data_IF_991387561673
#
_entry.id   IF_991387561673
#
_cell.length_a   1.000
_cell.length_b   1.000
_cell.length_c   1.000
_cell.angle_alpha   90.00
_cell.angle_beta   90.00
_cell.angle_gamma   90.00
#
_symmetry.space_group_name_H-M   'P 1'
#
loop_
_entity.id
_entity.type
_entity.pdbx_description
1 polymer ?
#
# COMPACT_ATOMS: atom_id res chain seq x y z
N UNK A 1 26.20 7.27 6.61
CA UNK A 1 27.09 6.25 6.22
C UNK A 1 26.85 5.38 7.45
N UNK A 2 26.77 3.87 7.08
CA UNK A 2 26.96 2.88 7.60
C UNK A 2 28.31 1.97 8.29
N UNK A 3 28.61 2.12 9.75
CA UNK A 3 30.18 1.86 10.37
C UNK A 3 30.06 0.45 10.21
N UNK A 4 31.23 -0.32 9.58
CA UNK A 4 31.23 -1.78 10.09
C UNK A 4 30.86 -2.17 11.86
N UNK A 5 31.75 -1.36 12.70
CA UNK A 5 31.33 -1.54 14.19
C UNK A 5 29.75 -1.45 14.32
N UNK A 6 28.78 -0.22 13.58
CA UNK A 6 27.90 -0.02 13.89
C UNK A 6 26.86 -1.45 13.56
N UNK A 7 27.48 -1.99 12.05
CA UNK A 7 26.69 -2.65 11.73
C UNK A 7 27.34 -4.44 13.37
N UNK A 8 27.87 -4.55 13.12
CA UNK A 8 28.62 -5.54 14.57
C UNK A 8 27.38 -5.11 15.83
N UNK A 9 27.76 -4.22 16.37
CA UNK A 9 27.32 -3.94 17.60
C UNK A 9 25.39 -3.87 17.12
N UNK A 10 25.14 -3.45 16.13
CA UNK A 10 23.36 -3.70 16.25
C UNK A 10 22.74 -5.02 16.05
N UNK A 11 24.07 -5.71 15.57
CA UNK A 11 23.66 -7.58 15.10
C UNK A 11 24.02 -8.50 15.69
N UNK A 12 25.16 -8.12 16.46
CA UNK A 12 25.80 -9.06 17.24
C UNK A 12 26.77 -10.25 16.49
N UNK A 13 26.53 -9.60 15.23
CA UNK A 13 27.42 -10.77 14.48
C UNK A 13 29.07 -10.31 14.42
N UNK A 14 30.04 -11.05 13.92
CA UNK A 14 31.39 -11.05 13.62
C UNK A 14 31.78 -11.04 12.67
N UNK A 15 33.23 -10.52 11.81
CA UNK A 15 34.04 -9.96 10.84
C UNK A 15 34.76 -10.12 11.36
N UNK A 16 35.69 -11.34 9.92
CA UNK A 16 37.11 -11.63 10.01
C UNK A 16 38.23 -10.19 9.84
N UNK A 17 37.50 -9.33 9.18
CA UNK A 17 38.14 -8.17 8.70
C UNK A 17 38.54 -7.53 9.70
N UNK A 18 39.42 -6.57 10.02
CA UNK A 18 40.24 -5.98 10.76
C UNK A 18 40.20 -4.32 10.38
N UNK A 19 39.75 -4.27 9.08
CA UNK A 19 39.54 -2.68 8.52
C UNK A 19 38.36 -2.31 9.16
N UNK A 20 38.43 -0.87 9.27
CA UNK A 20 37.40 -0.03 9.30
C UNK A 20 36.55 0.39 7.76
N UNK A 21 35.35 -0.43 8.09
CA UNK A 21 34.91 0.15 6.29
C UNK A 21 33.47 0.99 6.74
N UNK A 22 33.61 1.18 5.76
CA UNK A 22 32.24 2.50 5.88
C UNK A 22 31.64 2.08 4.67
N UNK A 23 29.86 2.13 4.75
CA UNK A 23 29.26 1.23 3.85
C UNK A 23 27.89 2.44 3.41
N UNK A 24 28.14 2.94 1.92
CA UNK A 24 27.15 4.20 1.12
C UNK A 24 26.12 3.71 1.72
N UNK A 25 25.78 2.09 1.75
CA UNK A 25 24.09 1.87 2.00
C UNK A 25 24.24 0.32 2.35
N UNK A 26 22.77 0.24 2.39
CA UNK A 26 22.46 -1.79 2.74
C UNK A 26 21.62 -2.36 1.47
N UNK A 27 21.58 -2.93 0.94
CA UNK A 27 20.88 -3.90 -0.23
C UNK A 27 20.51 -4.98 -0.21
N UNK A 28 19.87 -5.77 -0.47
CA UNK A 28 18.92 -7.00 -0.62
C UNK A 28 19.25 -7.78 -2.44
N UNK A 29 19.29 -6.75 -3.27
CA UNK A 29 19.01 -7.28 -4.87
C UNK A 29 20.71 -7.13 -4.95
N UNK A 30 21.29 -8.36 -5.22
CA UNK A 30 22.55 -7.96 -6.26
C UNK A 30 22.98 -7.22 -7.46
N UNK A 31 21.49 -6.85 -8.02
CA UNK A 31 21.45 -6.59 -9.58
C UNK A 31 21.12 -4.67 -9.50
N UNK A 32 20.79 -4.83 -8.17
CA UNK A 32 20.42 -2.90 -8.37
C UNK A 32 21.87 -2.79 -7.34
N UNK A 33 22.48 -3.63 -7.14
CA UNK A 33 24.13 -3.16 -5.81
C UNK A 33 24.74 -1.84 -6.58
N UNK A 34 25.06 -1.27 -5.87
CA UNK A 34 26.24 0.05 -6.02
C UNK A 34 27.27 -0.32 -5.13
N UNK A 35 28.07 0.88 -5.92
CA UNK A 35 29.55 0.54 -5.51
C UNK A 35 29.35 1.42 -3.64
N UNK A 36 30.41 0.26 -2.83
CA UNK A 36 30.27 0.97 -1.22
C UNK A 36 29.03 0.17 -0.98
N UNK A 37 28.18 -0.20 -1.16
CA UNK A 37 26.98 -0.73 -0.38
C UNK A 37 27.72 -1.97 -0.03
N UNK A 38 26.72 -2.57 1.34
CA UNK A 38 26.43 -3.71 2.16
C UNK A 38 25.55 -4.86 1.25
N UNK A 39 26.09 -5.63 1.18
CA UNK A 39 25.09 -6.47 0.41
C UNK A 39 24.43 -7.90 1.70
N UNK A 40 23.69 -7.84 1.34
CA UNK A 40 22.52 -8.90 2.90
C UNK A 40 22.17 -9.95 1.65
N UNK A 41 22.53 -11.23 2.35
CA UNK A 41 22.18 -12.52 1.23
C UNK A 41 21.05 -12.85 2.46
N UNK A 42 19.75 -12.12 1.84
CA UNK A 42 18.55 -13.21 2.26
C UNK A 42 18.42 -14.20 1.80
N UNK A 43 17.43 -15.33 2.77
CA UNK A 43 16.97 -16.30 2.19
C UNK A 43 15.92 -16.46 2.16
N UNK A 44 14.69 -17.20 1.28
CA UNK A 44 13.49 -17.37 1.68
C UNK A 44 13.08 -19.07 0.86
N UNK A 45 11.89 -19.28 1.00
CA UNK A 45 11.75 -20.77 0.68
C UNK A 45 12.02 -21.32 -1.01
N UNK A 46 12.22 -20.43 -2.05
CA UNK A 46 12.21 -20.50 -3.51
C UNK A 46 14.26 -19.77 -3.48
N UNK A 47 14.30 -19.12 -2.83
CA UNK A 47 15.59 -17.99 -2.93
C UNK A 47 17.03 -18.02 -2.25
N UNK A 48 17.97 -18.06 -2.72
CA UNK A 48 18.82 -17.87 -1.43
C UNK A 48 20.00 -16.81 -2.09
N UNK A 49 19.86 -16.01 -1.13
CA UNK A 49 20.89 -14.52 -1.44
C UNK A 49 22.48 -14.87 -1.35
N UNK A 50 22.46 -16.10 -0.94
CA UNK A 50 23.99 -16.33 -0.64
C UNK A 50 24.99 -16.83 -1.43
N UNK A 51 24.15 -17.49 -2.78
CA UNK A 51 24.69 -17.49 -4.32
C UNK A 51 24.79 -16.29 -4.59
N UNK A 52 24.39 -15.27 -4.32
CA UNK A 52 24.79 -13.93 -5.42
C UNK A 52 25.92 -13.05 -5.06
N UNK A 53 26.49 -13.86 -3.57
CA UNK A 53 27.58 -12.42 -2.78
C UNK A 53 28.69 -12.44 -3.58
N UNK A 54 29.06 -13.05 -4.52
CA UNK A 54 30.23 -13.04 -5.51
C UNK A 54 29.71 -12.34 -6.25
N UNK A 55 28.90 -11.81 -6.60
CA UNK A 55 28.02 -11.48 -7.71
C UNK A 55 28.12 -9.48 -7.46
N UNK A 56 28.12 -9.67 -6.16
CA UNK A 56 27.57 -8.49 -5.46
C UNK A 56 28.63 -7.67 -5.22
N UNK A 57 30.15 -8.56 -4.48
CA UNK A 57 31.37 -8.18 -4.54
C UNK A 57 31.83 -7.68 -5.93
N UNK A 58 31.43 -8.37 -6.80
CA UNK A 58 32.50 -8.22 -8.25
C UNK A 58 31.67 -6.78 -9.17
N UNK A 59 30.19 -6.18 -8.34
CA UNK A 59 29.52 -5.38 -8.79
C UNK A 59 29.97 -3.85 -8.10
N UNK A 60 30.89 -4.31 -6.75
CA UNK A 60 31.05 -3.36 -6.17
C UNK A 60 30.50 -3.18 -4.69
N UNK A 61 30.23 -4.20 -4.17
CA UNK A 61 29.98 -4.01 -2.84
C UNK A 61 31.21 -3.94 -2.10
N UNK A 62 30.68 -3.47 -1.04
CA UNK A 62 32.02 -3.36 -0.38
C UNK A 62 32.28 -3.95 0.94
N UNK A 63 30.87 -5.54 0.97
CA UNK A 63 31.02 -6.00 2.06
C UNK A 63 30.13 -7.19 1.73
N UNK A 64 29.84 -8.41 2.40
CA UNK A 64 28.16 -9.14 2.15
C UNK A 64 28.17 -9.34 3.88
N UNK A 65 26.74 -9.90 4.23
CA UNK A 65 26.10 -9.75 4.88
C UNK A 65 25.58 -11.32 4.79
N UNK A 66 26.15 -12.89 5.68
CA UNK A 66 25.80 -14.06 5.65
C UNK A 66 25.54 -14.44 6.51
N UNK A 67 24.70 -15.65 6.51
CA UNK A 67 23.77 -16.53 7.39
C UNK A 67 25.24 -18.00 7.88
N UNK A 68 25.71 -18.41 6.88
CA UNK A 68 26.95 -19.47 6.80
C UNK A 68 28.34 -18.98 5.75
N UNK A 69 28.60 -19.98 5.87
CA UNK A 69 30.17 -19.57 4.78
C UNK A 69 29.90 -19.70 3.59
N UNK A 70 30.37 -18.91 2.39
CA UNK A 70 29.96 -18.64 1.60
C UNK A 70 31.92 -19.01 0.52
N UNK A 71 31.57 -20.00 -0.21
CA UNK A 71 32.83 -20.53 -1.00
C UNK A 71 33.18 -19.54 -2.34
N UNK A 72 34.19 -19.34 -2.62
CA UNK A 72 34.17 -18.07 -3.87
C UNK A 72 34.72 -17.19 -3.83
N UNK A 73 34.32 -16.30 -2.38
CA UNK A 73 34.78 -14.91 -1.91
C UNK A 73 36.38 -14.63 -1.86
N UNK A 74 36.15 -13.64 -2.23
CA UNK A 74 37.89 -13.00 -2.81
C UNK A 74 38.19 -12.92 -0.94
N UNK A 75 39.60 -12.97 -0.71
CA UNK A 75 40.17 -12.93 0.85
C UNK A 75 40.24 -12.12 1.46
N UNK A 76 40.45 -11.14 0.89
CA UNK A 76 40.05 -9.36 1.56
C UNK A 76 38.58 -9.38 1.47
N UNK A 77 37.80 -10.05 1.09
CA UNK A 77 36.50 -9.40 1.09
C UNK A 77 36.36 -9.40 2.58
N UNK A 78 35.18 -8.02 2.98
CA UNK A 78 34.19 -7.78 3.98
C UNK A 78 33.26 -8.63 4.01
N UNK A 79 33.70 -9.92 5.27
CA UNK A 79 32.13 -11.04 5.23
C UNK A 79 31.64 -10.73 7.10
N UNK A 80 29.86 -10.33 7.02
CA UNK A 80 29.67 -9.82 8.39
C UNK A 80 29.05 -11.72 8.42
N UNK A 81 29.44 -11.95 9.37
CA UNK A 81 28.28 -13.63 9.55
C UNK A 81 27.56 -13.15 11.00
N UNK A 82 26.45 -13.44 10.67
CA UNK A 82 25.33 -13.50 11.38
C UNK A 82 24.17 -14.84 11.52
N UNK A 83 23.58 -15.24 12.95
CA UNK A 83 23.23 -16.26 13.29
C UNK A 83 21.98 -16.38 11.71
N UNK A 84 20.93 -14.78 11.53
CA UNK A 84 19.75 -14.65 10.73
C UNK A 84 20.27 -13.26 9.92
N UNK A 85 19.92 -13.26 8.84
CA UNK A 85 20.51 -11.88 7.69
C UNK A 85 19.19 -11.83 7.50
N UNK A 86 17.71 -11.82 7.89
CA UNK A 86 16.63 -11.28 7.63
C UNK A 86 16.86 -10.03 9.20
N UNK A 87 17.00 -11.23 10.21
CA UNK A 87 16.97 -10.16 11.67
C UNK A 87 17.85 -9.02 11.69
N UNK A 88 18.84 -9.74 10.89
CA UNK A 88 20.32 -8.57 10.95
C UNK A 88 20.05 -7.34 10.28
N UNK A 89 19.62 -7.55 9.22
CA UNK A 89 18.85 -6.82 8.28
C UNK A 89 17.68 -5.60 8.61
N UNK A 90 16.65 -6.23 9.51
CA UNK A 90 15.72 -5.89 10.36
C UNK A 90 16.63 -4.88 11.74
N UNK A 91 17.11 -5.13 12.16
CA UNK A 91 18.29 -4.69 13.18
C UNK A 91 19.10 -4.01 12.76
N UNK A 92 19.59 -3.75 11.61
CA UNK A 92 20.56 -2.51 11.06
C UNK A 92 19.87 -1.47 10.75
N UNK A 93 18.40 -1.41 10.08
CA UNK A 93 17.34 -0.58 9.43
C UNK A 93 17.29 0.02 10.93
N UNK A 94 16.43 -0.43 12.09
CA UNK A 94 16.17 -0.01 13.09
C UNK A 94 17.31 0.94 13.98
N UNK A 95 18.80 0.55 14.59
CA UNK A 95 19.43 1.18 14.41
C UNK A 95 19.56 2.08 13.88
N UNK A 96 19.50 2.08 11.97
CA UNK A 96 19.82 3.09 11.50
C UNK A 96 18.27 4.61 11.57
N UNK A 97 17.24 3.95 12.03
CA UNK A 97 16.29 4.92 12.09
C UNK A 97 16.22 5.31 13.92
N UNK A 98 16.89 4.68 14.45
CA UNK A 98 17.25 5.19 15.77
C UNK A 98 18.29 6.42 16.44
N UNK A 99 19.29 6.29 15.16
CA UNK A 99 20.26 7.46 14.60
C UNK A 99 19.25 8.76 14.70
N UNK A 100 18.41 8.25 14.04
CA UNK A 100 17.92 10.03 13.54
C UNK A 100 16.92 10.64 14.82
N UNK A 101 17.24 11.02 15.46
CA UNK A 101 16.98 11.42 16.85
C UNK A 101 15.36 12.37 16.81
N UNK A 102 15.83 13.29 15.50
CA UNK A 102 14.45 14.40 15.33
C UNK A 102 13.32 14.00 14.35
N UNK A 103 13.76 12.62 13.83
CA UNK A 103 12.97 11.63 12.75
C UNK A 103 11.14 11.55 13.51
N UNK A 104 10.31 12.00 12.71
CA UNK A 104 9.15 11.53 13.71
C UNK A 104 8.36 10.68 12.25
N UNK A 105 7.57 9.23 13.03
CA UNK A 105 7.63 8.34 11.75
C UNK A 105 5.73 7.89 12.08
N UNK A 106 5.37 7.84 10.71
CA UNK A 106 3.90 7.62 10.72
C UNK A 106 3.36 6.53 9.79
N UNK A 107 2.66 5.75 10.62
CA UNK A 107 2.40 4.32 10.02
C UNK A 107 1.23 4.10 9.94
N UNK A 108 0.36 3.52 8.87
CA UNK A 108 -0.35 3.50 8.12
C UNK A 108 -0.45 1.85 8.37
N UNK A 109 -1.98 1.14 8.29
CA UNK A 109 -2.46 -0.25 7.92
C UNK A 109 -3.98 -0.31 7.80
N UNK A 110 -4.53 -0.91 7.69
CA UNK A 110 -5.90 -1.39 7.04
C UNK A 110 -6.04 -2.61 6.35
N UNK A 111 -7.14 -2.68 5.55
CA UNK A 111 -7.85 -3.87 4.91
C UNK A 111 -7.72 -2.76 3.65
N UNK A 112 -8.12 -1.63 3.59
CA UNK A 112 -8.07 -1.01 1.81
C UNK A 112 -7.30 0.44 2.13
N UNK A 113 -7.23 1.19 0.79
CA UNK A 113 -6.95 1.98 1.14
C UNK A 113 -5.28 2.77 1.86
N UNK A 114 -4.35 1.60 1.92
CA UNK A 114 -3.40 2.42 2.68
C UNK A 114 -2.19 2.50 2.15
N UNK A 115 -2.15 2.62 0.51
CA UNK A 115 -1.42 3.06 0.36
C UNK A 115 -1.35 4.19 -0.34
N UNK A 116 -2.84 4.87 -0.73
CA UNK A 116 -3.28 6.19 -1.37
C UNK A 116 -3.89 6.90 0.33
N UNK A 117 -4.08 6.71 0.96
CA UNK A 117 -3.58 6.89 2.78
C UNK A 117 -2.16 7.80 3.22
N UNK A 118 -1.54 6.68 2.75
CA UNK A 118 0.12 7.15 2.97
C UNK A 118 0.68 8.05 2.05
N UNK A 119 0.10 7.88 0.40
CA UNK A 119 0.46 8.93 -0.57
C UNK A 119 -0.05 10.22 -0.18
N UNK A 120 -1.20 10.69 0.36
CA UNK A 120 -2.16 11.65 0.94
C UNK A 120 -1.67 12.13 1.91
N UNK A 121 -0.91 11.41 2.87
CA UNK A 121 -0.16 12.01 3.75
C UNK A 121 1.01 12.15 3.68
N UNK A 122 1.77 11.92 2.96
CA UNK A 122 3.31 12.41 2.29
C UNK A 122 2.77 13.78 1.86
N UNK A 123 2.20 13.61 1.21
CA UNK A 123 1.49 15.08 -0.05
C UNK A 123 1.34 16.63 1.26
N UNK A 124 0.47 16.00 2.16
CA UNK A 124 0.02 17.19 3.44
C UNK A 124 0.95 17.27 3.90
N UNK A 125 2.10 16.34 4.78
CA UNK A 125 3.42 16.86 4.95
C UNK A 125 4.07 17.13 4.85
N UNK A 126 4.52 16.94 3.30
CA UNK A 126 5.54 17.73 2.46
C UNK A 126 5.75 19.48 2.65
N UNK A 127 3.97 19.80 2.75
CA UNK A 127 4.00 21.42 2.68
C UNK A 127 4.85 22.22 3.65
N UNK A 128 5.36 20.73 4.53
CA UNK A 128 6.30 22.00 5.98
C UNK A 128 7.22 21.07 6.54
N UNK A 129 7.66 19.38 6.06
CA UNK A 129 8.66 18.58 6.01
C UNK A 129 9.14 17.99 4.77
N UNK A 130 10.59 17.26 5.62
CA UNK A 130 10.99 16.85 4.16
C UNK A 130 10.39 15.04 5.06
N UNK A 131 9.90 14.83 3.41
CA UNK A 131 9.24 13.39 4.21
C UNK A 131 9.87 12.31 2.82
N UNK A 132 10.27 11.11 3.58
CA UNK A 132 10.22 9.58 3.00
C UNK A 132 8.76 9.57 3.07
N UNK A 133 8.62 7.92 2.29
CA UNK A 133 7.29 7.63 2.15
C UNK A 133 7.83 6.44 1.92
N UNK A 134 7.16 4.75 2.42
CA UNK A 134 6.92 4.17 1.48
C UNK A 134 6.78 3.23 -0.36
N UNK A 135 7.98 3.07 -0.68
CA UNK A 135 7.78 3.15 -2.18
C UNK A 135 7.14 1.82 -2.69
N UNK A 136 6.45 1.58 -3.66
CA UNK A 136 5.21 -0.03 -4.33
C UNK A 136 4.64 -0.43 -3.14
N UNK A 137 5.35 -1.54 -2.87
CA UNK A 137 4.53 -2.18 -1.85
C UNK A 137 5.34 -3.00 -0.46
N UNK A 138 6.65 -2.01 -0.30
CA UNK A 138 7.43 -2.49 0.23
C UNK A 138 7.36 -1.86 2.18
N UNK A 139 6.23 -3.07 2.60
CA UNK A 139 5.28 -2.75 3.43
C UNK A 139 5.16 -4.04 4.53
N UNK A 140 6.35 -5.01 4.30
CA UNK A 140 6.43 -6.63 5.66
C UNK A 140 8.13 -6.36 5.83
N UNK A 141 8.04 -7.39 7.09
CA UNK A 141 9.41 -7.51 7.04
C UNK A 141 10.66 -7.64 6.20
N UNK A 142 10.37 -7.45 4.76
CA UNK A 142 11.55 -6.91 4.08
C UNK A 142 11.20 -5.53 3.74
N UNK A 143 10.52 -5.36 3.33
CA UNK A 143 10.26 -3.99 2.78
C UNK A 143 10.42 -2.49 3.93
N UNK A 144 9.72 -2.93 4.82
CA UNK A 144 9.66 -1.81 6.16
C UNK A 144 11.53 -0.86 6.19
N UNK A 145 12.28 -2.33 6.68
CA UNK A 145 13.41 -1.82 6.78
C UNK A 145 14.35 -1.48 5.59
N UNK A 146 13.77 -2.27 4.36
CA UNK A 146 14.19 -0.93 2.98
C UNK A 146 13.78 0.14 2.78
N UNK A 147 12.57 0.79 3.66
CA UNK A 147 12.14 1.95 3.56
C UNK A 147 12.97 3.05 4.72
N UNK A 148 12.82 2.47 6.16
CA UNK A 148 14.35 2.93 6.93
C UNK A 148 15.40 3.64 6.47
N UNK A 149 16.14 2.49 5.66
CA UNK A 149 17.46 2.72 5.33
C UNK A 149 17.57 3.44 4.33
N UNK A 150 16.28 4.05 3.76
CA UNK A 150 16.10 5.08 2.55
C UNK A 150 16.47 6.49 3.23
N UNK A 151 15.85 6.57 4.52
CA UNK A 151 16.04 7.60 5.96
C UNK A 151 17.64 8.37 5.25
N UNK A 152 17.36 9.74 5.28
CA UNK A 152 18.48 10.83 5.05
C UNK A 152 18.41 11.31 6.63
N UNK A 153 19.84 11.89 6.26
CA UNK A 153 19.94 13.23 7.90
C UNK A 153 19.22 14.19 7.74
N UNK A 154 18.42 14.92 7.00
CA UNK A 154 17.29 15.81 6.12
C UNK A 154 16.04 15.33 6.36
N UNK A 155 15.69 14.29 6.59
CA UNK A 155 14.49 13.53 6.71
C UNK A 155 13.70 13.87 7.61
N UNK A 156 12.85 14.31 8.18
CA UNK A 156 11.59 14.70 9.47
C UNK A 156 10.95 13.88 9.61
N UNK A 157 10.07 13.41 8.51
CA UNK A 157 9.14 13.03 8.60
C UNK A 157 9.23 11.71 7.54
N UNK A 158 8.84 10.43 8.42
CA UNK A 158 8.87 9.07 7.68
C UNK A 158 7.07 8.73 7.65
N UNK A 159 6.57 8.26 6.24
CA UNK A 159 5.71 7.56 6.32
C UNK A 159 5.37 6.46 5.37
N UNK A 160 5.17 5.33 7.06
CA UNK A 160 5.47 4.25 6.22
C UNK A 160 4.10 3.02 6.57
N UNK A 161 4.18 2.58 5.47
CA UNK A 161 2.79 1.53 5.19
C UNK A 161 3.05 0.08 5.94
N UNK A 162 2.66 -0.47 6.95
CA UNK A 162 2.36 -1.41 7.13
C UNK A 162 1.38 -2.88 6.84
N UNK A 163 1.65 -3.77 6.10
CA UNK A 163 1.10 -4.77 5.63
C UNK A 163 1.11 -5.95 6.74
N UNK A 164 0.70 -6.89 6.88
CA UNK A 164 0.27 -8.09 7.60
C UNK A 164 -0.58 -9.57 6.65
N UNK A 165 -0.07 -10.57 7.05
CA UNK A 165 -0.79 -11.78 6.82
C UNK A 165 -1.12 -12.91 8.06
N UNK A 166 -0.90 -12.14 8.98
CA UNK A 166 -1.03 -12.59 10.66
C UNK A 166 -0.67 -11.82 11.56
N UNK A 167 -1.45 -12.51 12.94
CA UNK A 167 -0.98 -11.84 13.87
C UNK A 167 0.37 -11.74 14.41
N UNK A 168 0.55 -10.71 15.09
CA UNK A 168 2.05 -10.72 15.83
C UNK A 168 3.24 -9.58 14.48
N UNK A 169 2.64 -9.82 13.29
CA UNK A 169 3.21 -8.76 12.18
C UNK A 169 3.53 -7.17 12.28
N UNK A 170 1.97 -7.52 12.42
CA UNK A 170 1.85 -5.66 12.43
C UNK A 170 2.76 -5.10 13.98
N UNK A 171 2.78 -5.87 14.90
CA UNK A 171 3.76 -5.19 16.32
C UNK A 171 4.76 -5.20 16.14
N UNK A 172 5.44 -6.45 15.48
CA UNK A 172 6.99 -6.71 14.76
C UNK A 172 7.38 -5.51 13.60
N UNK A 173 6.69 -4.72 12.96
CA UNK A 173 7.31 -3.74 12.39
C UNK A 173 6.88 -2.41 12.99
N UNK A 174 5.98 -2.27 13.79
CA UNK A 174 6.21 -1.07 14.99
C UNK A 174 7.26 -1.40 15.83
N UNK A 175 7.95 -2.34 16.10
CA UNK A 175 9.31 -2.35 17.20
C UNK A 175 10.41 -1.72 16.18
N UNK A 176 10.47 -2.49 15.18
CA UNK A 176 11.32 -1.86 14.12
C UNK A 176 11.17 -0.15 14.10
N UNK A 177 10.01 0.73 13.21
CA UNK A 177 10.01 1.92 12.87
C UNK A 177 9.41 3.04 14.43
N UNK A 178 9.24 2.28 15.40
CA UNK A 178 8.73 3.11 16.67
C UNK A 178 7.75 4.30 16.08
N UNK A 179 6.59 4.23 15.15
CA UNK A 179 5.52 5.32 15.16
C UNK A 179 5.29 6.40 15.57
N UNK A 180 5.21 7.56 15.75
CA UNK A 180 4.83 8.70 16.35
C UNK A 180 3.46 8.87 16.26
N UNK A 181 2.82 8.76 15.13
CA UNK A 181 1.54 8.27 14.81
C UNK A 181 1.30 6.91 14.29
N UNK A 182 -0.03 6.29 14.16
CA UNK A 182 -0.51 5.52 13.33
C UNK A 182 -2.33 5.69 13.16
N UNK A 183 -2.26 5.14 11.84
CA UNK A 183 -3.34 5.29 11.31
C UNK A 183 -3.76 3.81 10.75
N UNK A 184 -5.12 3.91 10.86
CA UNK A 184 -6.19 2.69 10.56
C UNK A 184 -7.51 2.60 9.43
N UNK A 185 -7.30 2.59 8.63
CA UNK A 185 -8.24 3.01 7.17
C UNK A 185 -9.56 1.90 8.00
N UNK A 186 -9.71 0.95 7.63
CA UNK A 186 -10.60 0.37 7.77
C UNK A 186 -10.61 -1.46 8.50
N UNK A 187 -11.33 -1.89 8.45
CA UNK A 187 -11.05 -3.41 8.47
C UNK A 187 -12.34 -3.83 7.36
N UNK A 188 -11.82 -4.71 6.88
CA UNK A 188 -12.59 -5.34 5.71
C UNK A 188 -12.09 -6.70 5.60
N UNK A 189 -12.73 -7.90 4.52
CA UNK A 189 -12.81 -8.82 4.05
C UNK A 189 -11.39 -9.23 3.27
N UNK A 190 -10.06 -9.05 3.67
CA UNK A 190 -8.73 -9.55 3.51
C UNK A 190 -8.18 -10.24 4.21
N UNK A 191 -7.39 -11.42 3.84
CA UNK A 191 -6.36 -12.57 4.38
C UNK A 191 -7.64 -13.16 5.19
N UNK A 192 -8.78 -13.35 4.81
CA UNK A 192 -9.88 -14.04 5.47
C UNK A 192 -9.55 -15.47 5.77
N UNK A 193 -8.86 -16.28 4.88
CA UNK A 193 -8.54 -17.38 4.75
C UNK A 193 -7.38 -18.26 6.32
N UNK A 194 -6.27 -17.05 6.04
CA UNK A 194 -5.55 -16.81 7.00
C UNK A 194 -5.79 -16.69 8.51
N UNK A 195 -6.24 -15.60 8.57
CA UNK A 195 -6.91 -14.81 9.57
C UNK A 195 -8.43 -15.67 10.44
N UNK A 196 -9.25 -16.74 9.47
CA UNK A 196 -10.40 -16.89 10.09
C UNK A 196 -11.58 -16.20 10.42
N UNK A 197 -11.86 -14.94 10.82
CA UNK A 197 -12.50 -13.89 11.04
C UNK A 197 -12.28 -12.43 11.07
N UNK A 198 -13.37 -11.47 10.81
CA UNK A 198 -13.23 -10.18 10.74
C UNK A 198 -12.96 -9.60 12.18
N UNK A 199 -13.02 -10.39 13.06
CA UNK A 199 -12.55 -9.85 14.98
C UNK A 199 -11.03 -10.52 14.61
N UNK A 200 -10.68 -11.47 13.91
CA UNK A 200 -8.98 -11.42 14.34
C UNK A 200 -8.14 -10.69 13.22
N UNK A 201 -8.84 -10.15 12.22
CA UNK A 201 -8.30 -9.20 11.17
C UNK A 201 -8.12 -7.54 11.69
N UNK A 202 -9.17 -7.70 12.97
CA UNK A 202 -9.36 -6.14 13.49
C UNK A 202 -8.29 -6.01 14.65
N UNK A 203 -8.19 -7.90 15.24
CA UNK A 203 -7.13 -7.62 16.15
C UNK A 203 -5.38 -7.55 15.67
N UNK A 204 -5.34 -8.20 14.62
CA UNK A 204 -4.18 -7.90 14.28
C UNK A 204 -3.96 -6.73 13.53
N UNK A 205 -4.68 -5.59 13.09
CA UNK A 205 -4.81 -4.50 12.48
C UNK A 205 -4.56 -3.41 13.89
N UNK A 206 -5.34 -3.86 14.79
CA UNK A 206 -5.35 -3.25 16.11
C UNK A 206 -3.30 -2.72 16.95
N UNK A 207 -2.49 -3.32 16.86
CA UNK A 207 -1.50 -3.82 17.13
C UNK A 207 -0.77 -2.81 16.37
N UNK A 208 -1.14 -2.10 15.44
CA UNK A 208 -0.56 -0.83 15.07
C UNK A 208 -0.44 0.58 16.47
N UNK A 209 -1.71 0.32 17.02
CA UNK A 209 -1.58 1.47 18.15
C UNK A 209 -1.62 0.86 19.73
N UNK A 210 -1.55 0.05 19.77
CA UNK A 210 -1.07 -1.12 21.34
C UNK A 210 -0.50 -0.94 21.90
N UNK A 211 0.85 -0.25 21.18
CA UNK A 211 1.94 0.34 21.86
C UNK A 211 2.24 1.83 21.65
N UNK A 212 1.21 2.79 21.41
CA UNK A 212 1.40 3.69 21.09
C UNK A 212 1.37 4.63 22.84
N UNK A 213 1.98 5.70 22.99
CA UNK A 213 1.84 6.50 24.33
C UNK A 213 1.01 7.74 24.33
N UNK A 214 0.90 8.33 24.87
CA UNK A 214 0.51 9.52 25.51
C UNK A 214 0.53 10.80 24.95
N UNK A 215 1.90 10.14 24.75
CA UNK A 215 2.44 11.73 23.39
C UNK A 215 2.41 11.53 22.42
N UNK A 216 2.06 10.25 21.22
CA UNK A 216 1.72 9.80 20.14
C UNK A 216 0.51 10.07 19.99
N UNK A 217 0.14 9.80 18.54
CA UNK A 217 -1.31 9.80 17.94
C UNK A 217 -2.16 8.65 17.24
N UNK A 218 -3.11 8.45 17.95
CA UNK A 218 -4.15 7.30 17.04
C UNK A 218 -4.84 8.08 15.99
N UNK A 219 -4.96 7.72 14.58
CA UNK A 219 -5.91 8.45 13.69
C UNK A 219 -6.71 6.97 13.01
N UNK A 220 -7.72 7.02 13.82
CA UNK A 220 -8.70 6.27 13.70
C UNK A 220 -10.25 6.58 12.51
N UNK A 221 -10.58 5.41 11.64
CA UNK A 221 -11.68 5.72 11.33
C UNK A 221 -12.88 5.88 12.42
N UNK A 222 -14.00 6.87 12.18
CA UNK A 222 -14.78 6.52 13.37
C UNK A 222 -16.25 5.94 12.87
N UNK A 223 -16.52 5.77 11.66
CA UNK A 223 -17.16 5.27 10.53
C UNK A 223 -17.32 3.93 10.52
N UNK A 224 -15.81 3.17 10.68
CA UNK A 224 -15.49 2.00 10.85
C UNK A 224 -15.79 0.98 12.20
N UNK A 225 -16.68 0.58 12.82
CA UNK A 225 -17.21 0.01 13.90
C UNK A 225 -15.93 -0.86 14.24
N UNK A 226 -15.02 -2.06 13.66
CA UNK A 226 -14.01 -2.37 14.40
C UNK A 226 -12.65 -1.08 14.14
N UNK A 227 -12.52 -0.58 13.56
CA UNK A 227 -11.46 0.71 14.04
C UNK A 227 -12.33 1.62 15.09
N UNK A 228 -13.14 2.50 15.19
CA UNK A 228 -13.60 2.81 16.14
C UNK A 228 -13.31 2.63 17.60
N UNK A 229 -13.30 1.08 18.01
CA UNK A 229 -13.50 0.26 18.93
C UNK A 229 -11.38 0.19 19.45
N UNK A 230 -10.79 0.47 18.35
CA UNK A 230 -9.56 0.19 18.64
C UNK A 230 -9.14 1.55 19.54
N UNK A 231 -9.78 2.83 19.44
CA UNK A 231 -9.42 3.79 20.69
C UNK A 231 -9.41 3.14 22.05
N UNK A 232 -10.26 2.29 22.54
CA UNK A 232 -9.98 1.39 23.71
C UNK A 232 -8.51 0.97 24.19
N UNK A 233 -8.15 0.75 23.12
CA UNK A 233 -6.68 -0.13 22.79
C UNK A 233 -5.20 0.54 23.05
N UNK A 234 -5.51 1.85 22.95
CA UNK A 234 -4.25 2.50 22.93
C UNK A 234 -4.05 3.91 24.26
N UNK A 235 -3.18 4.05 24.22
CA UNK A 235 -2.47 5.30 25.20
C UNK A 235 -2.79 6.80 24.71
N UNK A 236 -2.35 6.61 23.08
CA UNK A 236 -2.57 7.08 22.45
C UNK A 236 -3.38 8.88 21.99
N UNK A 237 -3.26 9.70 21.59
CA UNK A 237 -3.78 10.44 21.83
C UNK A 237 -4.99 10.27 20.46
N UNK A 238 -6.13 10.02 20.84
CA UNK A 238 -7.34 9.69 19.20
C UNK A 238 -7.76 10.68 18.34
N UNK A 239 -7.47 10.62 17.34
CA UNK A 239 -7.80 11.36 16.06
C UNK A 239 -9.02 10.94 15.41
N UNK A 240 -10.28 11.06 15.75
CA UNK A 240 -11.36 10.58 14.69
C UNK A 240 -11.42 10.95 13.70
N UNK A 241 -11.49 10.53 12.84
CA UNK A 241 -12.17 11.24 10.97
C UNK A 241 -13.14 10.21 10.62
N UNK A 242 -14.10 11.14 9.67
CA UNK A 242 -15.38 10.08 8.85
C UNK A 242 -16.22 11.18 8.16
N UNK A 243 -17.21 10.52 7.76
CA UNK A 243 -18.15 11.74 7.26
C UNK A 243 -19.30 12.04 8.00
N UNK A 244 -19.36 11.31 9.39
CA UNK A 244 -20.45 12.27 10.61
C UNK A 244 -19.66 13.05 11.41
N UNK A 245 -20.42 13.89 11.55
CA UNK A 245 -20.09 15.08 12.53
C UNK A 245 -19.96 14.98 14.06
N UNK A 246 -19.66 13.60 14.66
CA UNK A 246 -18.90 13.33 16.05
C UNK A 246 -17.37 12.80 15.07
N UNK A 247 -17.01 12.69 14.54
CA UNK A 247 -15.67 13.04 13.86
C UNK A 247 -14.74 14.04 14.46
N UNK A 248 -13.59 13.83 15.13
CA UNK A 248 -12.63 15.15 14.99
C UNK A 248 -12.29 15.85 13.96
N UNK A 249 -12.33 15.19 12.89
CA UNK A 249 -12.07 15.83 11.50
C UNK A 249 -12.99 14.83 10.67
N UNK A 250 -13.73 15.68 10.00
CA UNK A 250 -14.80 15.30 9.11
C UNK A 250 -15.38 15.75 7.79
N UNK A 251 -16.02 15.89 6.91
CA UNK A 251 -16.42 15.95 5.60
C UNK A 251 -18.04 16.26 5.87
N UNK A 252 -18.29 17.29 5.11
CA UNK A 252 -19.89 17.58 5.06
C UNK A 252 -19.80 17.91 3.58
N UNK A 253 -20.90 17.64 3.01
CA UNK A 253 -21.07 18.36 1.34
C UNK A 253 -20.24 17.73 0.48
N UNK A 254 -19.98 16.15 0.64
CA UNK A 254 -19.17 15.77 -0.69
C UNK A 254 -20.51 15.57 -1.93
N UNK A 255 -19.32 15.74 -2.79
CA UNK A 255 -19.80 16.23 -4.40
C UNK A 255 -18.81 15.03 -4.76
N UNK A 256 -19.41 14.00 -5.23
CA UNK A 256 -18.64 12.80 -6.69
C UNK A 256 -18.80 13.49 -7.72
N UNK A 257 -17.51 13.59 -8.55
CA UNK A 257 -17.77 14.00 -10.22
C UNK A 257 -17.06 13.64 -11.03
N UNK A 258 -16.66 13.46 -12.02
CA UNK A 258 -16.16 12.58 -12.95
C UNK A 258 -14.57 13.10 -12.59
N UNK A 259 -13.88 14.14 -12.28
CA UNK A 259 -12.66 14.78 -12.22
C UNK A 259 -12.11 14.66 -10.98
N UNK A 260 -12.99 14.31 -9.62
CA UNK A 260 -12.39 13.53 -8.62
C UNK A 260 -13.90 14.09 -7.33
N UNK A 261 -13.71 14.37 -6.58
CA UNK A 261 -14.21 14.52 -5.34
C UNK A 261 -14.32 15.82 -4.34
N UNK A 262 -14.94 16.49 -3.95
CA UNK A 262 -15.02 18.04 -3.57
C UNK A 262 -15.79 17.85 -2.25
N UNK A 263 -15.21 18.47 -1.55
CA UNK A 263 -16.38 18.44 0.14
C UNK A 263 -15.86 19.55 1.13
N UNK A 264 -16.38 20.25 1.97
CA UNK A 264 -16.03 20.86 2.89
C UNK A 264 -15.55 19.68 4.31
N UNK A 265 -14.16 20.16 4.56
CA UNK A 265 -13.58 19.49 5.45
C UNK A 265 -13.60 20.44 6.89
N UNK A 266 -13.46 19.77 7.96
CA UNK A 266 -13.64 20.35 9.17
C UNK A 266 -13.13 19.44 10.52
N UNK A 267 -11.89 20.30 10.63
CA UNK A 267 -11.27 20.15 11.61
C UNK A 267 -11.56 20.65 13.30
N UNK A 268 -12.39 19.74 14.40
CA UNK A 268 -13.14 20.19 15.17
C UNK A 268 -12.58 20.87 16.03
N UNK A 269 -11.42 20.40 16.49
CA UNK A 269 -10.14 20.85 17.65
C UNK A 269 -9.49 21.98 17.28
N UNK A 270 -9.41 22.04 16.14
CA UNK A 270 -8.71 23.33 15.69
C UNK A 270 -10.12 24.68 15.34
N UNK A 271 -11.43 24.31 15.06
CA UNK A 271 -12.55 25.03 14.62
C UNK A 271 -12.17 25.54 12.93
N UNK A 272 -11.34 24.92 12.15
CA UNK A 272 -10.98 25.17 11.24
C UNK A 272 -11.98 24.45 10.42
N UNK A 273 -12.24 25.50 8.95
CA UNK A 273 -13.27 24.41 8.08
C UNK A 273 -12.85 24.82 6.39
N UNK A 274 -12.28 23.90 5.70
CA UNK A 274 -11.91 24.56 4.28
C UNK A 274 -12.81 23.74 2.94
N UNK A 275 -13.11 24.57 2.06
CA UNK A 275 -13.06 23.62 0.83
C UNK A 275 -12.39 22.63 0.36
N UNK A 276 -12.25 21.41 0.24
CA UNK A 276 -11.18 20.81 -0.77
C UNK A 276 -11.94 20.07 -1.66
N UNK A 277 -10.84 19.89 -2.98
CA UNK A 277 -11.08 19.19 -4.56
C UNK A 277 -9.88 18.58 -4.32
N UNK A 278 -10.35 17.47 -4.52
CA UNK A 278 -9.18 16.35 -4.56
C UNK A 278 -9.44 15.43 -6.04
N UNK A 279 -8.47 15.39 -6.92
CA UNK A 279 -8.68 14.95 -7.71
C UNK A 279 -8.54 13.22 -8.23
N UNK A 280 -8.90 12.57 -7.37
CA UNK A 280 -9.48 11.02 -6.96
C UNK A 280 -10.60 11.07 -6.74
N UNK A 281 -11.74 10.06 -7.23
CA UNK A 281 -12.68 9.55 -7.82
C UNK A 281 -12.99 8.72 -6.89
N UNK A 282 -14.53 8.87 -5.93
CA UNK A 282 -14.90 7.95 -5.30
C UNK A 282 -14.88 8.44 -4.05
N UNK A 283 -16.21 8.00 -3.49
CA UNK A 283 -16.15 8.59 -1.52
C UNK A 283 -15.05 7.47 -0.49
N UNK A 284 -14.37 6.96 -1.09
CA UNK A 284 -13.23 5.90 -0.01
C UNK A 284 -12.12 6.94 -0.45
N UNK A 285 -12.21 7.79 -1.38
CA UNK A 285 -10.90 8.89 -1.21
C UNK A 285 -10.76 9.72 -0.45
N UNK A 286 -12.30 10.10 -0.33
CA UNK A 286 -12.68 11.35 0.69
C UNK A 286 -12.32 10.78 2.08
N UNK A 287 -12.48 9.22 2.41
CA UNK A 287 -12.07 9.13 3.89
C UNK A 287 -10.00 8.99 3.77
N UNK A 288 -9.85 7.95 3.21
CA UNK A 288 -8.05 8.40 2.41
C UNK A 288 -7.73 10.43 2.72
N UNK A 289 -8.55 10.68 2.54
CA UNK A 289 -8.34 12.83 2.64
C UNK A 289 -8.11 12.67 3.83
N UNK A 290 -8.96 12.49 4.82
CA UNK A 290 -9.78 12.83 6.34
C UNK A 290 -8.34 12.67 6.66
N UNK A 291 -8.18 10.83 6.65
CA UNK A 291 -7.30 10.23 7.26
C UNK A 291 -5.75 11.48 7.18
N UNK A 292 -5.84 11.48 6.14
CA UNK A 292 -4.41 12.51 6.08
C UNK A 292 -3.98 13.68 6.38
N UNK A 293 -5.54 14.39 6.25
CA UNK A 293 -5.94 15.58 7.06
C UNK A 293 -5.33 15.81 8.58
N UNK A 294 -6.16 14.73 8.80
CA UNK A 294 -5.89 14.56 10.71
C UNK A 294 -4.33 14.43 11.20
N UNK A 295 -3.79 13.74 10.66
CA UNK A 295 -2.15 12.93 10.81
C UNK A 295 -1.65 14.69 10.05
N UNK A 296 -1.83 15.79 9.03
CA UNK A 296 -0.95 16.35 9.08
C UNK A 296 -1.33 17.93 10.19
N UNK A 297 -2.89 17.71 10.70
CA UNK A 297 -2.98 18.65 12.07
C UNK A 297 -2.57 18.10 12.99
N UNK A 298 -2.41 17.22 12.73
CA UNK A 298 -1.59 16.44 14.35
C UNK A 298 -0.04 16.87 14.61
N UNK A 299 0.45 17.39 13.30
CA UNK A 299 1.83 17.56 13.16
C UNK A 299 1.72 19.24 12.38
N UNK A 300 0.66 19.84 13.27
CA UNK A 300 0.70 21.30 12.67
C UNK A 300 1.07 22.08 11.24
N UNK A 301 0.49 21.32 10.57
CA UNK A 301 0.28 21.79 9.08
C UNK A 301 -1.09 22.51 9.06
N UNK A 302 -1.22 23.79 8.55
CA UNK A 302 -2.44 24.40 8.38
C UNK A 302 -3.93 23.59 7.68
N UNK A 303 -4.73 23.79 7.77
CA UNK A 303 -5.38 23.05 7.00
C UNK A 303 -5.63 23.85 5.56
N UNK A 304 -5.31 25.25 5.38
CA UNK A 304 -5.04 25.87 4.15
C UNK A 304 -3.90 25.25 3.29
N UNK A 305 -2.44 25.04 4.49
CA UNK A 305 -1.60 24.54 3.11
C UNK A 305 -1.75 23.10 2.63
N UNK A 306 -3.04 22.06 3.26
CA UNK A 306 -3.51 21.18 2.80
C UNK A 306 -4.07 21.00 2.08
N UNK A 307 -4.93 21.48 1.83
CA UNK A 307 -5.98 22.13 0.80
C UNK A 307 -5.27 22.35 -0.47
N UNK A 308 -3.79 22.80 -0.70
CA UNK A 308 -3.49 23.44 -1.52
C UNK A 308 -3.02 21.97 -2.49
N UNK A 309 -1.87 21.21 -1.43
CA UNK A 309 -1.24 19.79 -1.18
C UNK A 309 -2.21 18.82 -2.15
N UNK A 310 -3.58 18.80 -1.67
CA UNK A 310 -4.39 17.94 -2.10
C UNK A 310 -4.88 18.11 -3.62
N UNK A 311 -5.25 19.43 -3.59
CA UNK A 311 -5.56 20.09 -5.13
C UNK A 311 -4.55 19.22 -6.60
N UNK A 312 -3.26 19.17 -5.78
CA UNK A 312 -2.92 18.56 -7.44
C UNK A 312 -2.00 17.07 -6.78
N UNK A 313 -2.61 16.49 -5.84
CA UNK A 313 -1.91 14.97 -5.69
C UNK A 313 -2.61 13.67 -6.44
N UNK A 314 -0.94 13.09 -6.49
CA UNK A 314 -1.30 11.69 -7.76
C UNK A 314 -1.03 10.66 -6.86
N UNK A 315 -2.06 9.54 -6.96
CA UNK A 315 -1.48 8.45 -6.32
C UNK A 315 -0.42 7.55 -6.80
N UNK A 316 0.60 6.93 -5.80
CA UNK A 316 1.19 6.03 -6.93
C UNK A 316 0.56 4.31 -7.09
N UNK A 317 1.07 4.08 -8.13
CA UNK A 317 0.82 2.39 -8.24
C UNK A 317 -0.35 2.37 -9.16
N UNK A 318 -1.25 1.20 -9.92
CA UNK A 318 -2.06 0.75 -10.09
C UNK A 318 -3.18 0.48 -9.30
N UNK A 319 -3.63 2.42 -9.09
CA UNK A 319 -4.74 2.52 -8.07
C UNK A 319 -5.67 3.50 -8.87
N UNK A 320 -6.77 3.22 -9.89
CA UNK A 320 -7.58 4.07 -10.39
C UNK A 320 -6.85 5.02 -11.09
N UNK A 321 -5.71 4.82 -11.77
CA UNK A 321 -5.08 5.48 -12.37
C UNK A 321 -6.02 5.35 -13.85
N UNK A 322 -6.55 6.74 -14.20
CA UNK A 322 -6.90 7.08 -15.72
C UNK A 322 -5.88 7.36 -16.76
N UNK A 323 -5.69 6.21 -17.85
CA UNK A 323 -5.62 6.52 -19.00
C UNK A 323 -6.06 6.67 -20.39
N UNK A 324 -5.58 7.46 -21.15
CA UNK A 324 -6.60 7.37 -22.57
C UNK A 324 -5.98 7.41 -24.25
N UNK A 325 -6.30 6.21 -24.61
CA UNK A 325 -6.26 5.77 -25.65
C UNK A 325 -7.23 5.94 -26.64
N UNK A 326 -6.77 6.94 -27.53
CA UNK A 326 -7.68 7.58 -28.54
C UNK A 326 -9.02 7.75 -27.54
N UNK A 327 -9.91 7.42 -28.28
CA UNK A 327 -11.58 7.91 -27.73
C UNK A 327 -11.67 7.04 -26.70
N UNK A 328 -10.91 5.82 -26.00
CA UNK A 328 -10.94 4.93 -25.17
C UNK A 328 -10.61 5.23 -23.55
N UNK A 329 -11.73 5.35 -22.91
CA UNK A 329 -11.12 5.52 -21.24
C UNK A 329 -10.14 4.28 -20.59
N UNK A 330 -9.04 4.03 -19.82
CA UNK A 330 -8.97 3.22 -19.48
C UNK A 330 -9.05 3.33 -17.78
N UNK A 331 -9.66 2.42 -16.84
CA UNK A 331 -9.30 2.80 -15.72
C UNK A 331 -8.68 1.73 -15.09
N UNK A 332 -7.51 2.07 -14.67
CA UNK A 332 -6.17 0.87 -14.48
C UNK A 332 -6.31 0.76 -12.69
N UNK A 333 -6.89 -0.18 -12.13
CA UNK A 333 -6.96 -0.27 -10.38
C UNK A 333 -6.19 -2.07 -10.42
N UNK A 334 -6.11 -2.23 -11.22
CA UNK A 334 -4.79 -3.85 -11.25
C UNK A 334 -3.91 -4.03 -9.76
N UNK A 335 -3.85 -3.23 -9.01
CA UNK A 335 -2.91 -3.74 -8.09
C UNK A 335 -3.15 -4.61 -6.91
N UNK A 336 -4.89 -4.45 -6.68
CA UNK A 336 -5.26 -6.10 -5.59
C UNK A 336 -6.47 -6.25 -5.95
N UNK A 337 -7.65 -6.88 -5.41
CA UNK A 337 -9.04 -6.63 -5.39
C UNK A 337 -9.65 -7.31 -3.65
N UNK A 338 -10.73 -6.86 -3.62
CA UNK A 338 -11.13 -7.44 -2.64
C UNK A 338 -12.64 -7.25 -2.93
N UNK A 339 -13.61 -7.67 -1.90
CA UNK A 339 -15.14 -7.17 -2.28
C UNK A 339 -15.89 -6.11 -2.13
N UNK A 340 -14.71 -5.21 -1.33
CA UNK A 340 -15.20 -3.60 -0.89
C UNK A 340 -14.74 -2.88 -2.35
N UNK A 341 -13.43 -3.38 -2.45
CA UNK A 341 -12.77 -2.54 -3.08
C UNK A 341 -12.87 -2.67 -4.66
N UNK A 342 -14.09 -4.01 -5.25
CA UNK A 342 -14.56 -4.00 -6.02
C UNK A 342 -15.72 -3.54 -6.53
N UNK A 343 -16.57 -3.34 -5.14
CA UNK A 343 -17.48 -2.57 -5.10
C UNK A 343 -17.38 -0.89 -5.59
N UNK A 344 -16.37 -0.38 -5.29
CA UNK A 344 -15.90 1.01 -5.14
C UNK A 344 -15.14 1.19 -6.55
N UNK A 345 -15.04 0.17 -7.39
CA UNK A 345 -14.02 -0.02 -8.38
C UNK A 345 -15.60 0.62 -9.52
N UNK A 346 -16.19 -0.13 -9.48
CA UNK A 346 -17.45 -0.54 -10.51
C UNK A 346 -18.53 0.82 -10.25
N UNK A 347 -18.52 1.12 -8.76
CA UNK A 347 -19.10 3.01 -8.36
C UNK A 347 -18.40 3.64 -9.63
N UNK A 348 -16.95 4.04 -9.42
CA UNK A 348 -16.29 4.89 -10.02
C UNK A 348 -16.09 4.25 -11.62
N UNK A 349 -16.41 2.96 -12.38
CA UNK A 349 -17.18 3.38 -13.36
C UNK A 349 -18.04 3.60 -14.12
N UNK A 350 -19.17 3.50 -13.16
CA UNK A 350 -20.77 4.11 -13.31
C UNK A 350 -20.51 5.66 -13.62
N UNK A 351 -19.68 6.46 -12.34
CA UNK A 351 -19.67 7.73 -12.45
C UNK A 351 -18.90 8.49 -13.82
N UNK A 352 -17.71 7.87 -14.02
CA UNK A 352 -17.48 8.43 -15.17
C UNK A 352 -18.03 7.70 -16.82
N UNK A 353 -18.94 6.84 -16.71
CA UNK A 353 -19.75 6.49 -17.87
C UNK A 353 -21.02 7.07 -17.93
N UNK A 354 -21.21 7.86 -16.72
CA UNK A 354 -22.66 8.83 -16.61
C UNK A 354 -21.94 10.12 -17.41
N UNK A 355 -20.96 10.73 -16.61
CA UNK A 355 -19.95 11.89 -16.87
C UNK A 355 -19.98 12.31 -18.15
N UNK A 356 -19.20 11.15 -19.11
CA UNK A 356 -18.20 10.67 -20.68
C UNK A 356 -19.19 10.56 -21.60
N UNK A 357 -20.27 9.42 -21.09
CA UNK A 357 -21.34 8.74 -21.67
C UNK A 357 -20.33 7.16 -22.12
N UNK A 358 -20.59 6.99 -23.60
CA UNK A 358 -19.81 5.70 -24.02
C UNK A 358 -20.32 4.41 -23.05
N UNK A 359 -19.81 3.30 -23.28
CA UNK A 359 -19.87 1.58 -22.58
C UNK A 359 -19.12 1.49 -22.04
N UNK A 360 -20.04 1.17 -20.63
CA UNK A 360 -18.35 0.74 -19.59
C UNK A 360 -18.42 -0.92 -19.72
N UNK A 361 -17.56 -1.18 -20.08
CA UNK A 361 -16.32 -2.44 -20.03
C UNK A 361 -15.95 -2.81 -19.03
N UNK A 362 -16.31 -3.99 -18.11
CA UNK A 362 -15.36 -4.93 -17.11
C UNK A 362 -14.06 -5.30 -17.38
N UNK A 363 -13.40 -5.38 -17.01
CA UNK A 363 -12.76 -6.98 -17.20
C UNK A 363 -12.31 -7.32 -15.38
N UNK A 364 -12.53 -7.87 -14.69
CA UNK A 364 -12.62 -8.75 -13.40
C UNK A 364 -11.96 -10.09 -13.56
N UNK A 365 -11.07 -10.26 -12.78
CA UNK A 365 -10.29 -11.39 -12.30
C UNK A 365 -10.61 -11.34 -10.90
N UNK A 366 -9.89 -12.72 -10.46
CA UNK A 366 -10.02 -13.16 -9.16
C UNK A 366 -9.79 -12.31 -8.06
N UNK A 367 -10.54 -12.23 -6.61
CA UNK A 367 -10.23 -11.81 -5.64
C UNK A 367 -9.50 -13.08 -4.58
N UNK A 368 -7.96 -13.14 -4.51
CA UNK A 368 -7.97 -14.00 -3.49
C UNK A 368 -7.56 -13.78 -2.27
N UNK A 369 -7.53 -15.17 -1.42
CA UNK A 369 -7.74 -15.09 0.13
C UNK A 369 -8.70 -14.57 0.96
N UNK A 370 -10.15 -15.13 0.08
CA UNK A 370 -11.07 -15.29 0.69
C UNK A 370 -11.74 -16.41 1.26
N UNK A 371 -10.72 -17.41 1.06
CA UNK A 371 -11.27 -18.69 1.58
C UNK A 371 -12.63 -19.07 1.03
N UNK A 372 -13.28 -19.37 2.69
CA UNK A 372 -14.66 -19.95 2.65
C UNK A 372 -15.85 -18.64 1.56
N UNK A 373 -15.35 -17.73 1.90
CA UNK A 373 -16.22 -16.73 1.44
C UNK A 373 -15.92 -16.54 -0.03
N UNK A 374 -15.13 -17.03 -0.98
CA UNK A 374 -14.68 -16.46 -2.04
C UNK A 374 -15.78 -16.55 -3.09
N UNK A 375 -17.16 -17.97 -3.03
CA UNK A 375 -18.07 -18.03 -4.28
C UNK A 375 -18.82 -17.12 -4.34
N UNK A 376 -19.19 -16.92 -2.97
CA UNK A 376 -20.06 -15.50 -2.25
C UNK A 376 -19.74 -14.27 -2.75
N UNK A 377 -18.49 -14.24 -2.22
CA UNK A 377 -18.13 -12.40 -2.47
C UNK A 377 -17.71 -12.45 -4.11
N UNK A 378 -17.56 -13.63 -4.93
CA UNK A 378 -17.63 -13.10 -6.20
C UNK A 378 -19.01 -13.17 -6.62
N UNK A 379 -20.12 -13.76 -6.12
CA UNK A 379 -21.49 -13.93 -6.55
C UNK A 379 -21.81 -12.33 -6.82
N UNK A 380 -21.44 -11.73 -5.78
CA UNK A 380 -21.82 -10.24 -5.27
C UNK A 380 -21.35 -9.32 -5.76
N UNK A 381 -20.16 -9.18 -6.63
CA UNK A 381 -19.54 -8.66 -7.35
C UNK A 381 -20.24 -8.71 -8.55
N UNK A 382 -20.62 -9.75 -9.47
CA UNK A 382 -21.19 -9.94 -10.91
C UNK A 382 -22.79 -9.19 -10.34
N UNK A 383 -23.64 -9.35 -9.15
CA UNK A 383 -24.90 -8.79 -9.27
C UNK A 383 -24.37 -7.77 -9.07
N UNK A 384 -23.37 -6.72 -8.73
CA UNK A 384 -22.60 -5.07 -8.41
C UNK A 384 -22.49 -4.83 -9.93
N UNK A 385 -21.64 -5.67 -11.01
CA UNK A 385 -22.15 -5.29 -11.84
C UNK A 385 -22.92 -4.86 -12.86
N UNK A 386 -24.37 -5.73 -12.65
CA UNK A 386 -24.94 -5.90 -13.00
C UNK A 386 -25.84 -3.99 -12.42
N UNK A 387 -25.93 -4.36 -11.47
CA UNK A 387 -26.29 -2.90 -10.83
C UNK A 387 -25.81 -1.66 -11.25
N UNK A 388 -24.51 -1.55 -11.20
CA UNK A 388 -23.84 -0.36 -11.71
C UNK A 388 -23.67 -0.30 -13.26
N UNK A 389 -24.63 -1.30 -13.81
CA UNK A 389 -24.86 -0.48 -15.24
C UNK A 389 -23.91 -1.00 -16.25
N UNK A 390 -22.80 -2.06 -15.47
CA UNK A 390 -22.31 -2.33 -16.63
C UNK A 390 -22.67 -2.99 -17.93
N UNK A 391 -22.01 -2.60 -18.99
CA UNK A 391 -22.27 -2.62 -20.36
C UNK A 391 -22.02 -4.19 -20.79
N UNK A 392 -20.66 -4.75 -20.52
CA UNK A 392 -19.71 -5.67 -21.15
C UNK A 392 -19.36 -5.71 -20.05
N UNK A 393 -19.10 -7.45 -19.55
CA UNK A 393 -18.32 -7.98 -18.44
C UNK A 393 -17.33 -8.62 -18.84
N UNK A 394 -16.10 -8.59 -18.86
CA UNK A 394 -15.46 -9.97 -19.37
C UNK A 394 -14.70 -10.28 -18.18
N UNK A 395 -14.80 -11.66 -17.33
CA UNK A 395 -14.03 -12.48 -15.88
C UNK A 395 -13.22 -13.26 -16.40
N UNK A 396 -11.99 -13.73 -16.23
CA UNK A 396 -11.02 -14.96 -16.17
C UNK A 396 -10.68 -14.99 -14.78
N UNK A 397 -9.84 -16.46 -14.18
CA UNK A 397 -9.75 -17.08 -13.58
C UNK A 397 -10.40 -18.09 -12.78
N UNK A 398 -9.89 -18.49 -12.10
CA UNK A 398 -11.21 -20.05 -11.30
C UNK A 398 -11.81 -19.50 -10.24
N UNK A 399 -12.00 -18.64 -9.49
CA UNK A 399 -13.55 -17.38 -8.91
C UNK A 399 -14.07 -16.75 -9.65
N UNK A 400 -13.64 -15.92 -10.87
CA UNK A 400 -13.98 -15.04 -11.25
C UNK A 400 -15.18 -15.54 -12.61
N UNK A 401 -15.06 -16.81 -12.24
CA UNK A 401 -16.35 -17.59 -12.68
C UNK A 401 -17.75 -17.29 -12.48
N UNK A 402 -17.65 -16.97 -11.02
CA UNK A 402 -18.71 -16.61 -9.58
C UNK A 402 -19.32 -15.66 -10.37
N UNK A 403 -18.41 -14.62 -10.49
CA UNK A 403 -18.88 -13.53 -10.73
C UNK A 403 -19.35 -13.23 -12.14
N UNK A 404 -18.93 -13.71 -13.57
CA UNK A 404 -19.56 -13.72 -14.34
C UNK A 404 -20.57 -14.55 -14.98
N UNK A 405 -21.45 -15.67 -13.88
CA UNK A 405 -22.18 -16.11 -14.11
C UNK A 405 -23.52 -15.59 -13.14
N UNK A 406 -23.09 -14.71 -12.26
CA UNK A 406 -23.88 -14.07 -11.30
C UNK A 406 -24.31 -12.83 -12.39
N UNK A 407 -23.34 -12.39 -13.24
CA UNK A 407 -23.78 -11.00 -13.70
C UNK A 407 -24.22 -11.21 -15.19
N UNK A 408 -24.22 -12.59 -15.92
CA UNK A 408 -25.68 -12.87 -16.66
C UNK A 408 -26.46 -13.51 -16.40
N UNK A 409 -26.76 -13.99 -14.98
CA UNK A 409 -28.14 -13.99 -14.99
C UNK A 409 -29.07 -12.65 -14.38
N UNK A 410 -28.22 -11.62 -14.38
CA UNK A 410 -28.68 -10.19 -14.51
C UNK A 410 -28.52 -9.66 -15.90
N UNK A 411 -28.59 -10.28 -16.72
CA UNK A 411 -28.95 -9.66 -17.83
C UNK A 411 -27.60 -8.69 -18.38
N UNK A 412 -26.66 -8.88 -17.92
CA UNK A 412 -25.07 -8.41 -18.38
C UNK A 412 -24.36 -9.23 -19.69
N UNK A 413 -24.11 -8.39 -20.49
CA UNK A 413 -23.39 -9.34 -21.48
C UNK A 413 -21.97 -9.64 -21.07
N UNK A 414 -22.06 -11.05 -20.92
CA UNK A 414 -20.33 -11.18 -20.13
C UNK A 414 -20.01 -12.43 -21.05
N UNK A 415 -18.66 -12.29 -21.26
CA UNK A 415 -17.83 -13.21 -21.33
C UNK A 415 -16.75 -14.00 -20.12
N UNK A 416 -17.08 -15.12 -20.55
CA UNK A 416 -16.38 -15.91 -19.21
C UNK A 416 -14.69 -16.65 -19.77
N UNK A 417 -13.90 -16.23 -19.54
CA UNK A 417 -12.70 -16.53 -20.09
C UNK A 417 -11.71 -17.23 -19.11
N UNK A 418 -11.16 -18.52 -19.83
CA UNK A 418 -9.80 -19.50 -19.30
C UNK A 418 -9.04 -18.32 -17.87
N UNK A 419 -8.65 -17.64 -19.17
CA UNK A 419 -7.06 -16.73 -18.74
C UNK A 419 -7.21 -15.67 -19.86
N UNK A 420 -5.93 -14.86 -19.05
CA UNK A 420 -5.67 -13.71 -19.59
C UNK A 420 -5.69 -13.24 -21.05
N UNK A 421 -5.31 -14.58 -21.70
CA UNK A 421 -5.01 -14.11 -23.20
C UNK A 421 -6.65 -14.61 -23.73
N UNK A 422 -6.85 -15.32 -23.40
CA UNK A 422 -8.38 -15.24 -24.36
C UNK A 422 -9.09 -14.27 -23.52
N UNK A 423 -9.53 -13.61 -22.71
CA UNK A 423 -9.51 -12.00 -21.72
C UNK A 423 -8.72 -11.11 -22.94
N UNK A 424 -8.02 -11.10 -23.64
CA UNK A 424 -7.27 -10.19 -24.48
C UNK A 424 -7.73 -10.26 -25.67
N UNK A 425 -7.95 -11.74 -25.78
CA UNK A 425 -8.43 -11.85 -27.35
C UNK A 425 -10.05 -10.86 -27.99
N UNK A 426 -10.99 -11.51 -26.88
CA UNK A 426 -12.29 -11.00 -26.21
C UNK A 426 -12.29 -9.43 -26.34
N UNK A 427 -11.67 -8.67 -25.44
CA UNK A 427 -11.26 -7.36 -25.11
C UNK A 427 -11.33 -6.56 -26.29
N UNK A 428 -9.83 -7.51 -26.94
CA UNK A 428 -9.56 -6.77 -28.62
C UNK A 428 -10.60 -6.69 -29.32
N UNK A 429 -11.33 -7.47 -29.37
CA UNK A 429 -12.47 -7.78 -31.22
C UNK A 429 -13.89 -7.18 -30.19
N UNK A 430 -13.97 -6.56 -28.84
CA UNK A 430 -15.20 -5.90 -28.92
C UNK A 430 -14.95 -4.99 -28.63
N UNK A 431 -13.64 -3.88 -28.47
CA UNK A 431 -13.27 -2.87 -28.38
C UNK A 431 -14.12 -1.36 -29.20
N UNK A 432 -14.56 -0.51 -29.08
CA UNK A 432 -15.42 0.12 -29.62
C UNK A 432 -15.06 1.32 -29.30
N UNK A 433 -14.79 3.05 -29.83
CA UNK A 433 -14.72 4.13 -29.52
C UNK A 433 -15.36 4.80 -28.53
N UNK A 434 -14.53 5.53 -27.52
CA UNK A 434 -15.62 6.09 -26.13
C UNK A 434 -16.00 4.92 -25.48
N UNK A 435 -15.19 3.52 -25.47
CA UNK A 435 -15.57 2.62 -24.14
C UNK A 435 -14.85 3.38 -22.97
N UNK A 436 -15.12 3.07 -21.60
CA UNK A 436 -14.86 3.36 -20.70
C UNK A 436 -14.18 1.67 -20.11
N UNK A 437 -13.00 1.28 -19.92
CA UNK A 437 -12.64 0.37 -19.49
C UNK A 437 -11.98 0.32 -18.24
N UNK A 438 -12.47 -0.74 -17.02
CA UNK A 438 -12.32 -1.05 -15.58
C UNK A 438 -11.27 -2.21 -15.71
N UNK A 439 -10.24 -2.27 -15.69
CA UNK A 439 -9.06 -3.18 -15.15
C UNK A 439 -9.26 -3.51 -13.69
N UNK A 440 -9.55 -4.61 -12.96
CA UNK A 440 -9.44 -4.76 -11.84
C UNK A 440 -9.64 -6.55 -11.55
N UNK A 441 -8.10 -6.83 -10.57
CA UNK A 441 -7.81 -8.58 -9.98
C UNK A 441 -6.75 -8.51 -9.46
N UNK A 442 -6.68 -9.58 -8.22
CA UNK A 442 -5.47 -10.07 -7.32
C UNK A 442 -4.59 -9.56 -8.21
N UNK A 443 -3.06 -8.64 -7.58
CA UNK A 443 -1.91 -8.68 -8.25
C UNK A 443 -1.08 -9.98 -8.93
N UNK A 444 -1.57 -10.77 -8.55
CA UNK A 444 -1.09 -12.24 -9.26
C UNK A 444 -1.96 -12.40 -10.52
N UNK A 445 -3.08 -11.80 -10.56
CA UNK A 445 -3.67 -12.28 -12.12
C UNK A 445 -3.21 -11.07 -12.74
N UNK A 446 -2.24 -10.30 -12.58
CA UNK A 446 -1.84 -9.11 -14.13
C UNK A 446 -2.67 -8.63 -15.01
N UNK A 447 -3.98 -8.66 -14.17
CA UNK A 447 -4.94 -7.88 -15.23
C UNK A 447 -4.20 -6.68 -16.32
N UNK A 448 -3.81 -5.58 -15.39
CA UNK A 448 -3.08 -4.55 -16.17
C UNK A 448 -1.96 -4.61 -17.39
N UNK A 449 -1.99 -6.06 -17.28
CA UNK A 449 -1.10 -6.63 -18.60
C UNK A 449 -1.70 -6.50 -20.00
N UNK A 450 -3.14 -6.35 -20.03
CA UNK A 450 -3.84 -6.38 -20.90
C UNK A 450 -4.06 -5.34 -21.85
N UNK A 451 -3.45 -3.94 -21.08
CA UNK A 451 -3.34 -2.57 -21.38
C UNK A 451 -2.19 -2.83 -22.43
N UNK A 452 -0.95 -3.39 -22.25
CA UNK A 452 0.03 -3.40 -23.50
C UNK A 452 -0.44 -4.33 -24.50
N UNK A 453 -1.31 -5.36 -24.25
CA UNK A 453 -1.63 -6.24 -25.53
C UNK A 453 -2.77 -6.02 -26.30
N UNK A 454 -3.42 -5.16 -25.99
CA UNK A 454 -4.65 -4.51 -26.39
C UNK A 454 -4.71 -3.40 -26.86
N UNK A 455 -4.07 -2.58 -26.37
CA UNK A 455 -4.25 -0.78 -26.08
C UNK A 455 -2.75 -0.18 -26.82
N UNK A 456 -1.46 -0.83 -26.72
CA UNK A 456 -0.81 0.09 -27.19
C UNK A 456 0.37 -0.86 -28.16
N UNK A 457 -0.97 -1.07 -29.29
CA UNK A 457 -0.27 -1.38 -30.37
C UNK A 457 0.14 -0.86 -31.58
#
# INVERSE_FOLDING_TARGET
MFELQEILAATGGSCRSLQNVEFTGINTDSRTIKSGELFVALSGENFDGHNYCAKALALGAAGVLVSHDVEGLPQNAVVIKTDDTLKAYQLIAKAWRDKQKNLKVVAVTGSNGKTSTKDLIAACLACKYNVVKTEANFNNEIGLPKTLLNIKNDTEIAVVEMGMRGLGQISALCKLASPDAAVVTNVGETHMELLGSMENIARAKSEIVENLTEQQFAVLNNDDVFVRRMADKTAAKVISYGCTEDAGVYAQNIKLTAEGSEFDCVCAAAGEKEHIVLPLLGEHNVYNALAAIAVAAAFNVPLAQIKNALKDVRLTGKRQEFMQFGSVTVINDAYNASPASMASALKTLHAVKDAKGGRAVAVLADMLELGALSVQAHKEVGEMAAAEGVNVLITYGTEAVHTGRAAQEKGVKTFICHDRAEAAKILSGILRNDDIILLKGSHSMQVDGLIDIVLKK
#
